data_IF_394549602477
#
_entry.id   IF_394549602477
#
_cell.length_a   1.000
_cell.length_b   1.000
_cell.length_c   1.000
_cell.angle_alpha   90.00
_cell.angle_beta   90.00
_cell.angle_gamma   90.00
#
_symmetry.space_group_name_H-M   'P 1'
#
loop_
_entity.id
_entity.type
_entity.pdbx_description
1 polymer ?
#
# COMPACT_ATOMS: atom_id res chain seq x y z
N UNK A 1 -15.62 -3.22 10.98
CA UNK A 1 -15.03 -2.02 10.47
C UNK A 1 -13.47 -1.69 10.15
N UNK A 2 -12.88 -1.47 9.00
CA UNK A 2 -11.99 -1.68 8.59
C UNK A 2 -10.89 -0.30 8.99
N UNK A 3 -10.01 -0.90 10.08
CA UNK A 3 -8.76 0.48 10.51
C UNK A 3 -7.91 1.18 9.83
N UNK A 4 -7.52 1.99 9.55
CA UNK A 4 -6.64 2.50 8.67
C UNK A 4 -5.01 2.12 9.21
N UNK A 5 -4.57 1.49 8.62
CA UNK A 5 -3.03 0.78 9.23
C UNK A 5 -1.48 1.63 8.67
N UNK A 6 -1.77 2.35 7.48
CA UNK A 6 -1.08 2.98 6.55
C UNK A 6 -1.57 4.25 6.37
N UNK A 7 -0.58 5.53 5.98
CA UNK A 7 -0.84 6.78 5.85
C UNK A 7 0.29 6.92 5.18
N UNK A 8 -0.52 7.92 3.92
CA UNK A 8 0.34 8.70 2.80
C UNK A 8 1.07 10.08 3.18
N UNK A 9 2.20 10.02 3.37
CA UNK A 9 3.14 11.31 3.91
C UNK A 9 3.29 12.10 3.22
N UNK A 10 2.63 11.98 1.53
CA UNK A 10 2.79 12.96 0.50
C UNK A 10 1.66 13.90 0.63
N UNK A 11 -0.11 13.36 0.51
CA UNK A 11 -1.19 13.68 0.92
C UNK A 11 -2.20 13.77 2.41
N UNK A 12 -1.23 12.88 3.36
CA UNK A 12 -1.74 12.90 4.38
C UNK A 12 -2.81 11.86 4.77
N UNK A 13 -3.37 11.22 3.70
CA UNK A 13 -4.47 10.00 3.47
C UNK A 13 -4.17 8.92 4.33
N UNK A 14 -4.72 8.31 4.69
CA UNK A 14 -5.25 6.91 6.11
C UNK A 14 -5.74 5.89 4.97
N UNK A 15 -5.24 4.85 5.01
CA UNK A 15 -5.63 3.72 4.05
C UNK A 15 -5.93 2.58 4.82
N UNK A 16 -6.82 1.94 4.52
CA UNK A 16 -6.86 0.54 5.41
C UNK A 16 -6.43 -0.57 4.48
N UNK A 17 -6.73 -2.15 4.80
CA UNK A 17 -5.78 -3.03 4.50
C UNK A 17 -6.79 -3.23 3.24
N UNK A 18 -7.90 -3.09 3.29
CA UNK A 18 -9.06 -3.33 1.73
C UNK A 18 -8.77 -2.79 1.04
N UNK A 19 -8.21 -0.90 1.33
CA UNK A 19 -7.90 -0.08 0.08
C UNK A 19 -6.67 -0.46 -0.26
N UNK A 20 -5.99 -0.63 0.30
CA UNK A 20 -4.20 -1.39 -0.06
C UNK A 20 -4.45 -2.32 -1.02
N UNK A 21 -5.15 -3.87 -1.02
CA UNK A 21 -4.85 -4.89 -1.72
C UNK A 21 -5.87 -4.75 -2.34
N UNK A 22 -7.02 -3.96 -2.69
CA UNK A 22 -7.42 -3.39 -4.16
C UNK A 22 -6.89 -2.62 -5.13
N UNK A 23 -6.09 -1.69 -4.50
CA UNK A 23 -4.93 -1.06 -4.86
C UNK A 23 -3.89 -2.18 -5.55
N UNK A 24 -3.45 -2.87 -4.80
CA UNK A 24 -2.07 -3.78 -4.72
C UNK A 24 -3.12 -5.08 -6.21
N UNK A 25 -3.78 -5.52 -5.96
CA UNK A 25 -4.85 -6.17 -7.09
C UNK A 25 -4.89 -5.05 -8.38
N UNK A 26 -4.98 -4.29 -8.51
CA UNK A 26 -4.80 -3.44 -9.50
C UNK A 26 -3.50 -3.17 -10.27
N UNK A 27 -2.58 -2.68 -9.60
CA UNK A 27 -1.42 -2.90 -9.78
C UNK A 27 -1.08 -3.95 -10.53
N UNK A 28 -1.20 -5.09 -9.66
CA UNK A 28 -0.99 -6.64 -10.61
C UNK A 28 -1.25 -7.01 -11.86
N UNK A 29 -2.94 -7.09 -11.67
CA UNK A 29 -3.52 -7.16 -13.36
C UNK A 29 -3.04 -6.51 -14.36
N UNK A 30 -2.90 -4.78 -13.89
CA UNK A 30 -1.97 -4.01 -15.28
C UNK A 30 -0.66 -4.34 -15.09
N UNK A 31 0.14 -5.00 -14.45
CA UNK A 31 2.01 -5.47 -14.74
C UNK A 31 2.46 -4.45 -14.28
N UNK A 32 2.16 -2.97 -13.52
CA UNK A 32 2.49 -1.84 -12.64
C UNK A 32 3.56 -2.24 -11.50
N UNK A 33 3.12 -3.57 -10.84
CA UNK A 33 4.46 -3.70 -9.69
C UNK A 33 5.15 -4.71 -9.83
N UNK A 34 6.23 -5.21 -9.37
CA UNK A 34 6.97 -6.29 -9.20
C UNK A 34 6.64 -7.00 -7.82
N UNK A 35 6.06 -6.85 -7.10
CA UNK A 35 5.49 -6.84 -5.61
C UNK A 35 5.23 -8.49 -5.98
N UNK A 36 5.43 -9.60 -5.27
CA UNK A 36 4.79 -11.28 -6.15
C UNK A 36 3.73 -11.22 -4.94
N UNK A 37 3.97 -10.85 -3.39
CA UNK A 37 2.44 -10.54 -2.60
C UNK A 37 2.37 -9.60 -2.17
N UNK A 38 0.90 -9.65 -1.30
CA UNK A 38 0.67 -8.46 -0.73
C UNK A 38 1.43 -7.97 0.11
N UNK A 39 2.21 -8.66 1.25
CA UNK A 39 3.00 -8.18 2.56
C UNK A 39 4.57 -7.32 1.24
N UNK A 40 4.90 -8.30 0.45
CA UNK A 40 5.86 -7.57 -0.66
C UNK A 40 5.66 -6.05 -1.01
N UNK A 41 4.35 -5.73 -0.81
CA UNK A 41 4.07 -4.41 -1.34
C UNK A 41 3.68 -3.72 -0.53
N UNK A 42 3.35 -4.12 0.68
CA UNK A 42 3.28 -3.08 1.86
C UNK A 42 4.32 -2.79 2.30
N UNK A 43 5.46 -3.91 2.25
CA UNK A 43 6.70 -3.35 2.66
C UNK A 43 7.77 -2.04 1.69
N UNK A 44 7.19 -2.60 0.41
CA UNK A 44 7.78 -1.91 -0.74
C UNK A 44 6.98 -0.14 -0.50
N UNK A 45 5.67 -0.36 -0.33
CA UNK A 45 5.48 1.34 -0.27
C UNK A 45 5.90 2.26 1.22
N UNK A 46 6.13 1.12 2.18
CA UNK A 46 6.50 1.44 3.66
C UNK A 46 8.08 1.62 3.89
N UNK A 47 8.71 1.09 2.79
CA UNK A 47 10.46 1.64 2.86
C UNK A 47 10.78 2.87 2.41
N UNK A 48 11.86 3.13 3.08
CA UNK A 48 12.28 4.51 3.03
C UNK A 48 12.00 5.30 1.94
N UNK A 49 12.37 4.28 0.63
CA UNK A 49 12.03 5.04 -0.38
C UNK A 49 10.36 5.11 -0.79
N UNK A 50 9.55 4.61 -0.03
CA UNK A 50 8.18 4.42 -0.33
C UNK A 50 7.76 5.86 0.24
N UNK A 51 6.27 6.28 -0.23
CA UNK A 51 5.51 7.21 0.38
C UNK A 51 4.70 7.21 1.35
N UNK A 52 4.52 5.83 2.12
CA UNK A 52 3.40 5.95 2.94
C UNK A 52 4.19 5.12 4.50
N UNK A 53 3.50 5.46 5.31
CA UNK A 53 4.71 4.92 6.84
C UNK A 53 3.28 3.91 7.95
N UNK A 54 3.76 3.47 8.84
CA UNK A 54 3.01 2.68 9.16
C UNK A 54 2.31 3.31 10.75
N UNK A 55 0.58 3.39 10.59
CA UNK A 55 0.49 4.09 11.68
C UNK A 55 0.67 3.40 12.96
#
# INVERSE_FOLDING_TARGET
MDKAVIKDTECGEELTLTDLREEYENLKNAGETEAETFEDYLENITDGNGTCEWL
#
